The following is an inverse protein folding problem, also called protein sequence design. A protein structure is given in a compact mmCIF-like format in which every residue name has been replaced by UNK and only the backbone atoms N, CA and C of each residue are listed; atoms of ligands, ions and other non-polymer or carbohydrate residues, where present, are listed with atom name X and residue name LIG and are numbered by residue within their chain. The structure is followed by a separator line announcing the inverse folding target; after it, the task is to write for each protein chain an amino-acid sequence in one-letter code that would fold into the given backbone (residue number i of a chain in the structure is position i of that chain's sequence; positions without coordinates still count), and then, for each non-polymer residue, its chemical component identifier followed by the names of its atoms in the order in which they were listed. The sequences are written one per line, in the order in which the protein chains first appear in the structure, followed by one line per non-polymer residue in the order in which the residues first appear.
data_IF_315843376227
#
_entry.id   IF_315843376227
#
_cell.length_a   1.000
_cell.length_b   1.000
_cell.length_c   1.000
_cell.angle_alpha   90.00
_cell.angle_beta   90.00
_cell.angle_gamma   90.00
#
_symmetry.space_group_name_H-M   'P 1'
#
loop_
_entity.id
_entity.type
_entity.pdbx_description
1 polymer ?
#
# COMPACT_ATOMS: atom_id res chain seq x y z
N UNK A 1 -0.45 21.02 25.06
CA UNK A 1 -0.92 20.60 24.57
C UNK A 1 0.44 19.40 23.90
N UNK A 2 0.81 17.88 24.34
CA UNK A 2 1.98 17.18 23.57
C UNK A 2 1.60 16.81 22.41
N UNK A 3 2.05 17.62 21.09
CA UNK A 3 1.80 17.05 19.68
C UNK A 3 2.57 15.64 19.18
N UNK A 4 1.88 15.60 18.32
CA UNK A 4 2.76 14.35 17.57
C UNK A 4 3.07 14.50 16.11
N UNK A 5 4.52 14.50 16.18
CA UNK A 5 4.80 14.36 14.32
C UNK A 5 4.84 13.05 13.86
N UNK A 6 4.43 13.10 12.50
CA UNK A 6 4.32 11.61 12.00
C UNK A 6 4.85 11.77 10.74
N UNK A 7 6.26 11.02 10.00
CA UNK A 7 7.21 10.83 9.36
C UNK A 7 6.88 10.05 8.37
N UNK A 8 6.02 10.46 6.87
CA UNK A 8 5.82 9.06 5.68
C UNK A 8 6.62 9.45 5.16
N UNK A 9 7.48 8.54 5.12
CA UNK A 9 8.75 8.36 3.71
C UNK A 9 8.29 7.16 2.55
N UNK A 10 7.22 8.05 1.54
CA UNK A 10 6.80 7.39 0.39
C UNK A 10 7.98 7.18 -0.69
N UNK A 11 7.85 6.13 -1.38
CA UNK A 11 8.79 6.52 -2.53
C UNK A 11 9.32 7.92 -3.56
N UNK A 12 8.03 8.35 -3.88
CA UNK A 12 7.94 9.62 -4.55
C UNK A 12 8.21 11.18 -3.84
N UNK A 13 7.54 10.82 -2.62
CA UNK A 13 7.37 12.25 -1.47
C UNK A 13 7.55 11.46 -0.07
N UNK A 14 8.41 12.61 0.65
CA UNK A 14 8.27 12.41 1.93
C UNK A 14 7.13 13.59 2.43
N UNK A 15 6.32 12.90 3.42
CA UNK A 15 5.90 13.90 4.40
C UNK A 15 6.40 14.45 5.97
N UNK A 16 6.09 15.35 6.56
CA UNK A 16 6.16 15.42 8.06
C UNK A 16 5.45 16.37 7.99
N UNK A 17 4.28 15.73 9.29
CA UNK A 17 3.31 16.03 9.74
C UNK A 17 2.91 16.52 11.20
N UNK A 18 2.84 17.75 11.68
CA UNK A 18 2.58 17.92 13.49
C UNK A 18 1.52 17.55 13.40
N UNK A 19 0.49 16.92 14.46
CA UNK A 19 -0.48 16.64 14.84
C UNK A 19 -0.59 17.49 16.42
N UNK A 20 -2.21 17.73 16.34
CA UNK A 20 -2.38 17.83 17.82
C UNK A 20 -2.96 16.84 18.16
N UNK A 21 -3.23 16.17 19.26
CA UNK A 21 -3.75 15.31 20.45
C UNK A 21 -5.62 14.81 19.88
N UNK A 22 -5.92 15.97 19.41
CA UNK A 22 -7.43 16.27 19.56
C UNK A 22 -7.79 15.53 17.87
N UNK A 23 -6.11 15.02 16.81
CA UNK A 23 -5.97 14.94 14.85
C UNK A 23 -6.32 16.14 14.66
N UNK A 24 -6.30 17.43 14.77
CA UNK A 24 -5.75 18.53 13.92
C UNK A 24 -4.30 18.94 13.41
N UNK A 25 -4.16 18.99 12.68
CA UNK A 25 -3.17 19.10 11.64
C UNK A 25 -2.36 20.54 11.57
N UNK A 26 -1.26 20.57 12.80
CA UNK A 26 -1.01 21.57 12.96
C UNK A 26 0.27 22.66 12.10
N UNK A 27 0.52 21.58 11.30
CA UNK A 27 1.52 21.93 10.00
C UNK A 27 1.97 20.66 9.54
N UNK A 28 2.23 21.20 8.23
CA UNK A 28 2.55 19.41 7.26
C UNK A 28 3.40 20.20 6.31
N UNK A 29 4.89 19.42 6.40
CA UNK A 29 5.84 19.90 4.87
C UNK A 29 6.11 18.60 4.18
N UNK A 30 6.10 18.93 2.88
CA UNK A 30 7.06 18.00 1.88
C UNK A 30 7.90 17.88 1.30
N UNK A 31 8.15 16.91 0.62
CA UNK A 31 9.54 17.00 -0.33
C UNK A 31 9.47 15.79 -1.46
N UNK A 32 9.47 16.21 -2.27
CA UNK A 32 10.21 15.07 -3.40
C UNK A 32 11.12 14.77 -3.26
N UNK A 33 11.21 13.03 -3.16
CA UNK A 33 12.41 11.92 -3.15
C UNK A 33 12.86 12.08 -4.46
N UNK A 34 14.33 12.08 -4.37
CA UNK A 34 15.26 12.08 -5.60
C UNK A 34 15.49 10.12 -5.57
N UNK A 35 15.94 9.75 -6.64
CA UNK A 35 16.56 8.49 -6.98
C UNK A 35 18.28 8.95 -7.21
N UNK A 36 18.86 8.41 -6.39
CA UNK A 36 20.41 8.56 -6.48
C UNK A 36 20.98 6.82 -6.82
N UNK A 37 22.37 7.19 -7.55
CA UNK A 37 23.11 5.91 -7.81
C UNK A 37 24.05 5.74 -6.58
N UNK A 38 23.81 4.52 -6.43
CA UNK A 38 24.63 3.85 -5.36
C UNK A 38 25.33 2.38 -5.80
N UNK A 39 26.49 2.16 -5.95
CA UNK A 39 27.21 0.91 -6.41
C UNK A 39 26.64 0.77 -8.06
N UNK A 40 26.16 1.94 -8.98
CA UNK A 40 25.51 1.28 -10.04
C UNK A 40 24.39 1.70 -10.12
N UNK A 41 23.52 1.20 -9.06
CA UNK A 41 22.05 0.65 -8.79
C UNK A 41 21.38 2.40 -8.35
N UNK A 42 19.85 2.44 -8.30
CA UNK A 42 19.36 3.25 -8.83
C UNK A 42 18.77 3.21 -6.56
N UNK A 43 18.64 3.62 -6.19
CA UNK A 43 18.52 3.91 -4.26
C UNK A 43 17.72 5.24 -4.33
N UNK A 44 17.62 4.86 -2.67
CA UNK A 44 16.29 6.48 -2.21
C UNK A 44 17.86 7.11 -1.73
N UNK A 45 17.03 8.58 -1.93
CA UNK A 45 18.29 9.35 -0.88
C UNK A 45 18.26 9.46 -0.07
N UNK A 46 18.46 8.64 0.95
CA UNK A 46 19.19 8.78 2.28
C UNK A 46 19.63 9.82 2.91
N UNK A 47 20.38 10.62 2.73
CA UNK A 47 21.14 11.26 3.27
C UNK A 47 19.97 12.77 2.77
N UNK A 48 20.18 13.16 1.78
CA UNK A 48 18.87 14.31 1.33
C UNK A 48 17.89 14.01 2.13
N UNK A 49 17.00 13.28 2.58
CA UNK A 49 15.84 12.95 3.59
C UNK A 49 16.29 13.20 4.27
N UNK A 50 17.29 12.58 5.51
CA UNK A 50 17.73 12.88 6.52
C UNK A 50 18.20 14.62 7.15
N UNK A 51 18.60 15.55 5.75
CA UNK A 51 18.83 16.84 5.89
C UNK A 51 17.48 17.67 6.04
N UNK A 52 16.63 17.35 4.90
CA UNK A 52 15.03 17.99 5.24
C UNK A 52 14.62 17.49 6.56
N UNK A 53 14.82 16.25 6.64
CA UNK A 53 13.62 15.37 7.86
C UNK A 53 14.54 17.15 8.61
N UNK A 54 15.64 16.69 9.34
CA UNK A 54 16.32 17.66 10.49
C UNK A 54 15.70 19.27 10.31
N UNK A 55 15.76 19.68 8.92
CA UNK A 55 15.53 21.41 8.75
C UNK A 55 14.11 21.32 9.19
N UNK A 56 13.02 20.18 8.44
CA UNK A 56 11.74 20.26 8.96
C UNK A 56 11.42 20.41 11.00
N UNK A 57 12.17 19.19 11.39
CA UNK A 57 11.99 19.56 12.81
C UNK A 57 12.07 20.18 13.63
N UNK A 58 13.63 20.95 12.73
CA UNK A 58 13.70 22.76 13.65
C UNK A 58 12.53 23.67 13.27
N UNK A 59 11.31 23.68 12.32
CA UNK A 59 10.79 24.62 11.94
C UNK A 59 9.42 24.32 12.56
N UNK A 60 9.26 22.84 13.34
CA UNK A 60 8.29 22.29 13.95
C UNK A 60 8.48 22.62 15.54
N UNK A 61 9.48 22.59 15.80
CA UNK A 61 9.61 22.64 17.00
C UNK A 61 9.33 24.23 17.70
N UNK A 62 8.96 25.30 17.18
CA UNK A 62 8.48 26.40 17.88
C UNK A 62 6.96 26.53 17.83
N UNK A 63 6.71 25.49 17.02
CA UNK A 63 4.65 25.05 16.88
C UNK A 63 4.56 24.61 18.10
N UNK A 64 4.78 24.18 18.60
CA UNK A 64 4.36 23.30 19.65
C UNK A 64 5.28 21.97 20.59
N UNK A 65 5.07 21.89 21.38
CA UNK A 65 5.83 20.68 22.27
C UNK A 65 5.44 19.30 21.81
N UNK A 66 6.61 18.87 21.29
CA UNK A 66 6.58 17.77 20.37
C UNK A 66 6.62 16.59 21.84
N UNK A 67 5.51 15.75 22.00
CA UNK A 67 5.79 14.37 22.79
C UNK A 67 5.78 13.17 21.97
N UNK A 68 5.74 13.12 20.72
CA UNK A 68 5.98 11.75 20.26
C UNK A 68 6.27 11.55 19.10
N UNK A 69 7.22 10.85 18.55
CA UNK A 69 7.60 10.95 16.70
C UNK A 69 7.14 9.88 16.29
N UNK A 70 6.50 9.46 15.00
CA UNK A 70 6.25 8.05 14.69
C UNK A 70 6.79 7.83 13.12
N UNK A 71 7.68 7.06 12.72
CA UNK A 71 7.77 6.82 11.26
C UNK A 71 7.06 6.07 10.51
N UNK A 72 6.85 6.62 9.44
CA UNK A 72 5.98 5.57 8.42
C UNK A 72 6.46 5.58 7.12
N UNK A 73 6.36 4.36 6.36
CA UNK A 73 7.09 4.10 5.18
C UNK A 73 6.69 3.21 3.94
N UNK A 74 6.61 3.29 2.86
CA UNK A 74 6.71 2.22 2.18
C UNK A 74 7.13 0.91 1.98
N UNK A 75 6.52 0.06 1.64
CA UNK A 75 7.66 -1.50 1.88
C UNK A 75 8.43 -1.30 0.66
N UNK A 76 8.74 -3.07 0.59
CA UNK A 76 9.99 -3.45 0.02
C UNK A 76 11.16 -2.29 0.01
N UNK A 77 11.62 -1.89 1.19
CA UNK A 77 12.70 -1.59 1.69
C UNK A 77 13.66 -1.69 2.41
N UNK A 78 14.94 -1.89 2.34
CA UNK A 78 15.58 -2.98 3.71
C UNK A 78 16.94 -2.11 3.47
N UNK A 79 17.26 -1.44 4.74
CA UNK A 79 18.39 -0.32 4.91
C UNK A 79 19.27 -1.44 5.62
N UNK A 80 20.69 -1.90 5.24
CA UNK A 80 21.89 -2.24 6.60
C UNK A 80 22.86 -1.48 6.89
N UNK A 81 23.32 -1.29 8.07
CA UNK A 81 23.43 -0.39 8.65
C UNK A 81 24.87 -1.25 9.45
N UNK A 82 25.99 -0.81 9.42
CA UNK A 82 27.12 -1.49 10.01
C UNK A 82 27.96 -0.28 10.54
N UNK A 83 28.39 -0.16 11.71
CA UNK A 83 29.03 0.78 12.72
C UNK A 83 28.18 2.28 12.28
N UNK A 84 27.20 2.49 12.88
CA UNK A 84 26.26 3.27 12.74
C UNK A 84 26.27 4.31 11.32
N UNK A 85 25.88 3.32 10.47
CA UNK A 85 25.78 3.96 9.79
C UNK A 85 25.52 3.04 8.18
N UNK A 86 24.43 4.05 7.21
CA UNK A 86 23.78 3.01 6.31
C UNK A 86 25.00 2.44 5.27
N UNK A 87 25.45 1.28 5.14
CA UNK A 87 26.15 0.31 3.86
C UNK A 87 25.65 -0.13 3.28
N UNK A 88 24.08 -0.46 3.05
CA UNK A 88 23.57 -0.88 1.52
C UNK A 88 22.07 0.12 1.97
N UNK A 89 21.86 1.62 1.16
CA UNK A 89 20.73 2.26 1.30
C UNK A 89 19.19 1.43 0.70
N UNK A 90 18.01 1.56 1.20
CA UNK A 90 17.11 1.07 0.37
C UNK A 90 17.22 1.49 -1.44
N UNK A 91 17.16 0.00 -2.01
CA UNK A 91 17.06 0.27 -3.62
C UNK A 91 15.77 1.02 -3.59
N UNK A 92 15.64 1.29 -5.18
CA UNK A 92 14.46 1.76 -6.00
C UNK A 92 13.67 0.68 -6.03
N UNK A 93 12.65 -0.07 -5.77
CA UNK A 93 12.09 -1.78 -5.95
C UNK A 93 11.88 -1.35 -7.62
N UNK A 94 11.89 -0.66 -8.25
CA UNK A 94 11.49 -0.12 -9.87
C UNK A 94 12.93 -0.90 -10.26
N UNK A 95 13.67 -1.29 -9.77
CA UNK A 95 15.49 -1.62 -9.93
C UNK A 95 15.11 -3.02 -10.90
N UNK A 96 15.30 -3.42 -11.93
CA UNK A 96 15.04 -4.64 -12.51
C UNK A 96 16.75 -5.68 -11.96
N UNK A 97 16.14 -6.43 -11.03
CA UNK A 97 16.96 -7.70 -10.49
C UNK A 97 17.62 -8.51 -11.97
N UNK A 98 18.67 -8.86 -11.78
CA UNK A 98 20.29 -9.13 -13.15
C UNK A 98 19.22 -10.52 -12.72
N UNK A 99 19.00 -11.11 -13.87
CA UNK A 99 18.41 -12.65 -14.46
C UNK A 99 19.18 -13.98 -13.45
N UNK A 100 20.48 -13.74 -13.64
CA UNK A 100 20.39 -14.53 -12.87
C UNK A 100 20.69 -14.40 -11.60
N UNK A 101 20.73 -13.36 -10.92
CA UNK A 101 20.81 -12.89 -9.54
C UNK A 101 18.74 -13.95 -9.35
N UNK A 102 18.36 -13.20 -10.12
CA UNK A 102 16.07 -14.11 -10.05
C UNK A 102 16.55 -14.98 -9.96
N UNK A 103 16.74 -15.94 -11.13
CA UNK A 103 17.07 -17.26 -10.72
C UNK A 103 17.30 -18.33 -9.63
N UNK A 104 18.42 -17.38 -9.37
CA UNK A 104 19.12 -18.21 -7.68
C UNK A 104 18.10 -17.87 -6.66
N UNK A 105 17.74 -16.82 -6.82
CA UNK A 105 16.42 -16.29 -5.63
C UNK A 105 15.15 -16.78 -6.04
N UNK A 106 15.01 -17.17 -6.55
CA UNK A 106 13.42 -18.01 -7.27
C UNK A 106 14.14 -19.43 -6.76
N UNK A 107 14.99 -20.17 -7.13
CA UNK A 107 15.59 -21.52 -6.33
C UNK A 107 15.29 -21.35 -4.66
N UNK A 108 15.43 -20.16 -4.16
CA UNK A 108 15.56 -20.13 -2.54
C UNK A 108 14.33 -19.87 -2.26
N UNK A 109 13.76 -18.90 -2.73
CA UNK A 109 12.49 -18.52 -1.98
C UNK A 109 11.24 -19.66 -1.63
N UNK A 110 10.92 -19.20 -0.42
CA UNK A 110 9.89 -20.55 -0.09
C UNK A 110 8.02 -20.06 -0.85
N UNK A 111 7.69 -20.82 -0.61
CA UNK A 111 6.48 -21.36 -1.86
C UNK A 111 5.24 -19.71 -0.46
N UNK A 112 4.45 -19.53 -1.62
CA UNK A 112 3.31 -18.74 -1.31
C UNK A 112 2.52 -18.91 -0.34
N UNK A 113 2.16 -20.05 -0.40
CA UNK A 113 1.60 -20.25 0.78
C UNK A 113 2.29 -20.17 2.31
N UNK A 114 3.59 -20.05 2.33
CA UNK A 114 4.35 -19.86 3.76
C UNK A 114 4.05 -18.41 4.43
N UNK A 115 4.23 -17.71 3.04
CA UNK A 115 4.80 -16.27 3.07
C UNK A 115 3.91 -15.20 2.91
N UNK A 116 2.90 -15.73 1.99
CA UNK A 116 1.70 -15.02 1.63
C UNK A 116 2.80 -13.68 0.12
N UNK A 117 3.66 -13.84 -0.16
CA UNK A 117 4.46 -12.95 -0.68
C UNK A 117 4.22 -13.67 -2.35
N UNK A 118 3.96 -12.88 -3.32
CA UNK A 118 4.14 -13.68 -4.96
C UNK A 118 5.27 -13.35 -5.00
N UNK A 119 5.59 -13.39 -5.98
CA UNK A 119 6.93 -13.85 -6.87
C UNK A 119 7.07 -12.66 -8.15
N UNK A 120 7.14 -11.58 -7.57
CA UNK A 120 7.53 -10.20 -8.12
C UNK A 120 8.23 -9.73 -9.24
N UNK A 121 7.91 -8.51 -10.14
CA UNK A 121 9.35 -8.11 -11.08
C UNK A 121 10.00 -6.96 -10.14
N UNK A 122 10.84 -6.80 -10.51
CA UNK A 122 12.14 -5.65 -10.54
C UNK A 122 12.37 -6.08 -8.86
N UNK A 123 12.76 -4.83 -8.45
CA UNK A 123 12.76 -4.96 -6.88
C UNK A 123 11.83 -5.13 -5.67
N UNK A 124 10.69 -5.68 -6.04
CA UNK A 124 9.33 -5.56 -5.35
C UNK A 124 9.31 -6.45 -3.69
N UNK A 125 10.09 -7.82 -4.25
CA UNK A 125 10.29 -8.48 -3.05
C UNK A 125 11.40 -7.89 -2.43
N UNK A 126 11.86 -7.69 -1.38
CA UNK A 126 12.81 -7.07 -0.67
C UNK A 126 13.92 -8.05 -0.32
N UNK A 127 13.19 -9.37 -0.49
CA UNK A 127 14.29 -10.50 0.23
C UNK A 127 15.03 -10.42 -1.05
N UNK A 128 14.67 -10.80 -2.20
CA UNK A 128 15.56 -10.26 -3.27
C UNK A 128 16.56 -9.64 -3.71
N UNK A 129 15.99 -8.37 -3.17
CA UNK A 129 17.49 -7.37 -3.04
C UNK A 129 18.15 -7.47 -2.03
N UNK A 130 18.13 -7.76 -0.88
CA UNK A 130 19.09 -8.87 0.02
C UNK A 130 19.82 -9.67 -0.32
N UNK A 131 18.82 -10.67 -1.43
CA UNK A 131 20.00 -11.73 -1.79
C UNK A 131 20.84 -11.30 -2.96
N UNK A 132 20.10 -10.15 -3.85
CA UNK A 132 21.28 -9.66 -4.77
C UNK A 132 22.79 -9.26 -4.16
N UNK A 133 22.02 -8.10 -2.83
CA UNK A 133 23.18 -7.49 -2.08
C UNK A 133 24.55 -8.67 -1.61
N UNK A 134 23.57 -9.49 -1.42
CA UNK A 134 24.72 -10.65 -0.51
C UNK A 134 25.98 -11.82 -1.57
N UNK A 135 24.96 -11.53 -2.92
CA UNK A 135 25.34 -12.58 -4.06
C UNK A 135 27.14 -11.34 -4.42
N UNK A 136 26.90 -9.95 -4.16
CA UNK A 136 27.89 -9.15 -5.13
C UNK A 136 28.79 -8.93 -3.78
N UNK A 137 28.45 -8.87 -2.79
CA UNK A 137 29.69 -8.89 -1.62
C UNK A 137 29.37 -9.88 -0.28
N UNK A 138 29.39 -11.32 0.06
CA UNK A 138 29.05 -12.44 1.04
C UNK A 138 28.93 -11.35 2.45
N UNK A 139 30.09 -11.07 2.49
CA UNK A 139 30.84 -10.05 4.03
C UNK A 139 30.04 -8.96 4.28
N UNK A 140 28.72 -8.73 3.60
CA UNK A 140 27.70 -7.38 3.53
C UNK A 140 27.51 -6.60 4.51
N UNK A 141 26.53 -8.47 5.02
CA UNK A 141 26.04 -8.45 6.21
C UNK A 141 27.19 -8.99 7.52
N UNK A 142 28.10 -8.60 7.43
CA UNK A 142 29.41 -9.09 8.83
C UNK A 142 29.46 -8.24 9.54
N UNK A 143 28.95 -8.26 11.02
CA UNK A 143 28.43 -7.14 11.97
C UNK A 143 27.90 -5.88 11.69
N UNK A 144 26.77 -6.77 10.36
CA UNK A 144 25.51 -5.39 10.88
C UNK A 144 23.96 -5.72 10.84
N UNK A 145 23.25 -4.89 10.82
CA UNK A 145 21.78 -5.07 11.19
C UNK A 145 20.97 -4.49 10.15
N UNK A 146 20.06 -5.30 9.82
CA UNK A 146 19.15 -5.20 8.63
C UNK A 146 17.93 -4.62 9.15
N UNK A 147 17.59 -3.14 8.95
CA UNK A 147 15.83 -2.70 9.54
C UNK A 147 15.24 -2.70 7.91
N UNK A 148 13.92 -2.57 7.69
CA UNK A 148 13.33 -2.20 7.10
C UNK A 148 13.15 -0.58 6.96
N UNK A 149 12.14 -0.62 5.64
CA UNK A 149 12.49 1.57 5.95
C UNK A 149 12.07 2.47 6.77
N UNK A 150 10.88 2.25 7.29
CA UNK A 150 10.02 2.76 8.39
C UNK A 150 11.22 2.63 9.91
N UNK A 151 12.03 1.47 10.26
CA UNK A 151 12.21 1.23 11.27
C UNK A 151 13.68 1.88 11.25
N UNK A 152 14.21 2.17 9.89
CA UNK A 152 15.58 2.62 10.06
C UNK A 152 15.48 4.70 9.90
N UNK A 153 13.98 4.71 9.91
CA UNK A 153 13.97 6.30 10.40
C UNK A 153 13.50 6.12 12.20
N UNK A 154 12.94 5.11 12.68
CA UNK A 154 12.86 4.89 13.96
C UNK A 154 14.06 4.98 14.59
N UNK A 155 15.21 4.39 14.38
CA UNK A 155 16.55 4.43 14.20
C UNK A 155 17.32 5.42 14.51
N UNK A 156 17.18 5.90 13.43
CA UNK A 156 18.03 7.65 13.04
C UNK A 156 17.80 8.29 14.54
N UNK A 157 16.54 8.37 14.60
CA UNK A 157 15.84 9.62 15.78
C UNK A 157 16.22 9.08 17.09
N UNK A 158 16.37 7.34 17.42
CA UNK A 158 16.09 7.08 18.68
C UNK A 158 17.79 6.43 18.96
N UNK A 159 18.34 5.71 17.96
CA UNK A 159 19.74 5.52 18.33
C UNK A 159 19.33 3.26 18.54
N UNK A 160 17.93 3.53 18.15
CA UNK A 160 17.13 2.15 19.22
C UNK A 160 17.40 1.20 17.67
N UNK A 161 17.76 -0.02 17.21
CA UNK A 161 17.58 -0.80 15.98
C UNK A 161 16.24 -1.79 16.29
N UNK A 162 15.54 -1.86 15.70
CA UNK A 162 14.01 -2.16 15.81
C UNK A 162 13.50 -2.80 14.04
N UNK A 163 13.19 -3.80 14.32
CA UNK A 163 12.40 -4.54 12.36
C UNK A 163 10.76 -4.57 12.99
N UNK A 164 9.80 -4.64 12.35
CA UNK A 164 8.36 -4.37 12.74
C UNK A 164 7.47 -5.18 11.70
N UNK A 165 6.16 -6.20 11.47
CA UNK A 165 5.63 -7.12 11.16
C UNK A 165 5.09 -6.39 9.67
N UNK A 166 4.19 -5.67 9.82
CA UNK A 166 4.05 -4.80 8.75
C UNK A 166 4.78 -4.58 7.61
N UNK A 167 6.18 -3.98 8.06
CA UNK A 167 7.02 -3.65 7.01
C UNK A 167 8.35 -4.65 6.25
N UNK A 168 7.87 -6.22 7.31
CA UNK A 168 8.23 -7.53 6.82
C UNK A 168 7.61 -8.17 6.37
N UNK A 169 6.15 -8.11 6.25
CA UNK A 169 5.26 -8.75 5.69
C UNK A 169 4.37 -8.13 4.69
N UNK A 170 4.97 -6.94 4.04
CA UNK A 170 4.75 -6.62 2.88
C UNK A 170 5.31 -7.07 1.14
N UNK A 171 5.09 -8.55 1.16
CA UNK A 171 5.39 -9.09 -0.21
C UNK A 171 6.99 -9.16 -0.20
N UNK A 172 7.53 -9.16 0.93
CA UNK A 172 8.84 -9.16 1.20
C UNK A 172 9.78 -10.85 0.96
N UNK A 173 9.38 -11.72 1.23
CA UNK A 173 9.40 -13.14 1.26
C UNK A 173 10.40 -13.57 2.29
N UNK A 174 10.48 -12.18 3.57
CA UNK A 174 11.18 -12.60 4.28
C UNK A 174 10.18 -12.73 5.62
N UNK A 175 9.11 -12.84 5.76
CA UNK A 175 7.97 -13.03 6.80
C UNK A 175 7.26 -14.09 6.56
N UNK A 176 6.65 -14.49 7.62
CA UNK A 176 6.01 -16.10 7.34
C UNK A 176 4.27 -15.23 8.29
N UNK A 177 3.60 -14.68 8.08
CA UNK A 177 2.36 -14.06 8.35
C UNK A 177 1.38 -14.81 9.28
N UNK A 178 1.22 -16.26 9.03
CA UNK A 178 0.90 -17.23 9.67
C UNK A 178 0.91 -17.61 10.94
N UNK A 179 2.15 -17.64 11.27
CA UNK A 179 3.53 -18.10 12.07
C UNK A 179 3.63 -16.66 12.55
N UNK A 180 3.51 -15.52 12.25
CA UNK A 180 4.16 -13.95 13.17
C UNK A 180 5.33 -14.26 13.33
N UNK A 181 6.46 -14.94 12.06
CA UNK A 181 7.62 -14.97 12.40
C UNK A 181 8.71 -14.89 11.10
N UNK A 182 9.78 -14.70 10.68
CA UNK A 182 10.37 -14.63 9.69
C UNK A 182 10.34 -16.21 8.86
N UNK A 183 10.36 -16.17 7.99
CA UNK A 183 10.10 -17.00 7.03
C UNK A 183 11.58 -18.33 6.90
N UNK A 184 11.08 -19.51 6.43
CA UNK A 184 12.34 -20.59 6.62
C UNK A 184 13.29 -19.82 5.70
N UNK A 185 12.94 -19.34 4.85
CA UNK A 185 14.32 -18.94 3.44
C UNK A 185 14.96 -17.76 4.79
N UNK A 186 14.84 -16.78 5.02
CA UNK A 186 15.02 -15.91 5.94
C UNK A 186 15.82 -16.33 7.18
N UNK A 187 15.30 -17.60 7.75
CA UNK A 187 15.95 -18.67 8.75
C UNK A 187 17.63 -19.50 8.16
N UNK A 188 17.08 -19.99 6.69
CA UNK A 188 18.24 -20.95 6.55
C UNK A 188 19.54 -20.19 5.28
N UNK A 189 19.19 -18.99 5.37
CA UNK A 189 20.26 -18.33 4.87
C UNK A 189 20.65 -17.37 6.22
N UNK A 190 20.25 -17.77 7.20
CA UNK A 190 21.13 -16.89 8.62
C UNK A 190 20.64 -15.28 8.36
N UNK A 191 19.74 -14.82 7.72
CA UNK A 191 19.63 -13.42 7.53
C UNK A 191 18.59 -12.72 9.27
N UNK A 192 17.32 -13.89 9.05
CA UNK A 192 16.86 -13.67 11.09
C UNK A 192 17.67 -13.16 11.66
N UNK A 193 19.10 -13.83 11.91
CA UNK A 193 19.85 -13.55 13.01
C UNK A 193 19.95 -12.13 12.76
N UNK A 194 20.51 -11.17 11.77
CA UNK A 194 21.09 -10.10 10.87
C UNK A 194 19.99 -8.87 11.09
N UNK A 195 18.62 -9.19 11.44
CA UNK A 195 17.69 -8.23 11.14
C UNK A 195 17.17 -7.98 12.92
N UNK A 196 17.28 -6.66 13.17
CA UNK A 196 16.68 -5.91 14.76
C UNK A 196 15.67 -6.18 15.22
N UNK A 197 15.90 -6.66 16.27
CA UNK A 197 14.48 -7.24 17.24
C UNK A 197 13.09 -6.89 16.21
N UNK A 198 12.17 -7.66 16.77
CA UNK A 198 10.68 -6.98 16.20
C UNK A 198 9.98 -6.55 16.73
N UNK A 199 9.38 -5.54 16.72
CA UNK A 199 8.52 -4.70 17.82
C UNK A 199 7.06 -4.12 17.14
N UNK A 200 6.54 -4.19 17.96
CA UNK A 200 4.80 -3.49 17.55
C UNK A 200 4.97 -1.97 17.23
N UNK A 201 4.21 -2.08 15.92
CA UNK A 201 4.33 -0.93 15.13
C UNK A 201 4.16 0.64 16.40
N UNK A 202 3.13 0.65 17.05
CA UNK A 202 2.96 1.64 17.56
C UNK A 202 3.94 1.82 19.29
N UNK A 203 5.08 0.55 18.92
CA UNK A 203 5.86 0.07 20.25
C UNK A 203 7.20 1.58 20.53
N UNK A 204 6.88 1.83 21.69
CA UNK A 204 7.87 3.18 22.12
C UNK A 204 9.36 2.45 22.18
N UNK A 205 10.25 2.85 21.10
CA UNK A 205 11.54 2.27 21.55
C UNK A 205 12.53 2.98 21.93
N UNK A 206 12.26 4.27 22.06
CA UNK A 206 13.20 4.81 22.35
C UNK A 206 13.04 6.30 22.39
N UNK A 207 13.72 7.59 23.35
CA UNK A 207 13.39 8.91 23.08
C UNK A 207 14.79 9.57 22.28
N UNK A 208 14.10 10.48 21.65
CA UNK A 208 14.88 11.56 20.40
C UNK A 208 16.24 11.47 20.78
N UNK A 209 17.09 10.98 19.93
CA UNK A 209 18.91 11.46 20.56
C UNK A 209 18.82 13.05 20.90
N UNK A 210 20.07 12.78 21.77
CA UNK A 210 20.25 13.93 22.49
C UNK A 210 21.22 15.19 20.98
N UNK A 211 21.67 14.53 19.99
CA UNK A 211 22.44 14.87 19.44
C UNK A 211 21.70 16.02 18.33
N UNK A 212 20.44 15.06 17.81
CA UNK A 212 19.36 15.82 17.12
C UNK A 212 18.03 16.85 18.19
N UNK A 213 18.13 16.35 19.51
CA UNK A 213 17.29 17.91 20.09
C UNK A 213 18.01 19.01 19.77
N UNK A 214 19.60 19.02 20.53
CA UNK A 214 19.99 19.93 19.97
C UNK A 214 20.17 20.04 18.72
N UNK A 215 20.37 20.07 18.01
CA UNK A 215 20.21 20.74 16.50
C UNK A 215 18.84 21.26 15.56
N UNK A 216 17.53 20.09 16.49
CA UNK A 216 16.21 20.18 16.10
C UNK A 216 15.44 21.75 16.99
N UNK A 217 15.77 21.63 18.10
CA UNK A 217 15.21 22.64 19.52
C UNK A 217 13.74 21.50 20.02
N UNK A 218 13.85 20.21 19.64
CA UNK A 218 12.67 19.79 20.39
C UNK A 218 12.93 19.02 21.35
N UNK A 219 12.73 18.77 22.25
CA UNK A 219 12.72 18.16 23.51
C UNK A 219 13.34 16.71 23.45
N UNK A 220 14.76 16.28 24.38
CA UNK A 220 14.88 14.89 24.30
C UNK A 220 14.26 14.09 24.76
N UNK A 221 13.22 14.05 25.46
CA UNK A 221 12.02 13.17 26.15
C UNK A 221 10.89 12.97 25.46
N UNK A 222 11.20 13.82 23.55
CA UNK A 222 10.41 13.29 22.92
C UNK A 222 10.54 11.58 22.69
N UNK A 223 9.67 11.16 22.71
CA UNK A 223 9.31 9.72 22.32
C UNK A 223 9.58 9.11 21.00
N UNK A 224 10.17 8.20 20.69
CA UNK A 224 10.02 7.71 18.97
C UNK A 224 9.18 5.95 19.47
N UNK A 225 8.35 6.20 18.20
CA UNK A 225 7.59 4.59 18.24
C UNK A 225 7.92 4.10 17.12
N UNK A 226 8.20 2.66 17.22
CA UNK A 226 8.77 1.53 15.91
C UNK A 226 8.20 2.33 14.69
N UNK A 227 6.88 2.45 14.61
CA UNK A 227 6.76 3.02 12.79
C UNK A 227 5.93 1.77 11.92
N UNK A 228 5.66 1.94 10.87
CA UNK A 228 5.11 1.08 9.86
C UNK A 228 5.08 1.10 8.91
N UNK A 229 4.63 -0.01 7.90
CA UNK A 229 4.14 0.22 6.45
C UNK A 229 3.18 1.06 6.29
N UNK A 230 2.98 1.78 5.01
CA UNK A 230 2.12 2.56 4.82
C UNK A 230 0.74 2.66 4.31
N UNK A 231 0.69 1.19 3.78
CA UNK A 231 -0.64 0.75 3.14
C UNK A 231 -1.24 0.48 4.60
N UNK A 232 -0.23 -0.58 5.35
CA UNK A 232 -1.31 -0.55 6.89
C UNK A 232 -1.41 0.70 7.78
N UNK A 233 -0.83 1.52 8.05
CA UNK A 233 -0.83 3.00 7.86
C UNK A 233 -2.82 3.48 8.02
N UNK A 234 -2.81 3.63 6.46
CA UNK A 234 -4.24 3.73 5.83
C UNK A 234 -5.00 2.67 6.39
N UNK A 235 -4.69 1.65 6.64
CA UNK A 235 -5.98 0.40 7.09
C UNK A 235 -6.14 0.85 8.51
N UNK A 236 -4.97 1.26 9.31
CA UNK A 236 -5.48 1.79 10.69
C UNK A 236 -6.29 3.14 10.80
N UNK A 237 -6.04 4.10 10.03
CA UNK A 237 -6.95 5.26 9.81
C UNK A 237 -8.56 4.62 9.58
N UNK A 238 -8.54 4.13 8.10
CA UNK A 238 -10.13 3.07 8.36
C UNK A 238 -10.69 2.85 9.33
N UNK A 239 -10.13 2.34 9.91
CA UNK A 239 -10.85 1.33 11.65
C UNK A 239 -10.89 2.73 12.67
N UNK A 240 -10.51 3.90 12.22
CA UNK A 240 -10.92 4.69 13.00
C UNK A 240 -12.03 5.24 13.14
N UNK A 241 -13.40 5.07 11.83
CA UNK A 241 -14.53 5.02 12.01
C UNK A 241 -15.57 4.01 12.78
N UNK A 242 -16.25 4.44 13.33
CA UNK A 242 -17.16 3.48 14.15
C UNK A 242 -17.70 2.46 13.46
N UNK A 243 -18.01 2.78 12.16
CA UNK A 243 -18.75 1.50 11.52
C UNK A 243 -17.92 0.38 11.09
N UNK A 244 -16.59 0.40 11.38
CA UNK A 244 -15.32 -0.37 11.07
C UNK A 244 -14.30 -0.72 12.07
N UNK A 245 -15.22 -0.36 13.57
CA UNK A 245 -14.00 -0.32 14.50
C UNK A 245 -13.90 -1.96 14.95
N UNK A 246 -14.98 -2.86 14.52
CA UNK A 246 -15.20 -4.03 15.14
C UNK A 246 -15.33 -5.42 14.54
N UNK A 247 -15.62 -4.82 12.96
CA UNK A 247 -16.43 -6.05 12.37
C UNK A 247 -15.18 -6.16 11.45
N UNK A 248 -15.46 -7.17 10.66
CA UNK A 248 -14.96 -7.32 9.16
C UNK A 248 -15.10 -6.62 8.58
N UNK A 249 -14.22 -5.61 7.59
CA UNK A 249 -13.96 -4.89 7.00
C UNK A 249 -13.09 -4.44 5.41
N UNK A 250 -13.60 -4.10 4.47
CA UNK A 250 -12.02 -3.96 3.19
C UNK A 250 -12.11 -2.35 3.24
N UNK A 251 -10.85 -2.27 3.01
CA UNK A 251 -10.74 -0.95 2.51
C UNK A 251 -9.68 -1.27 0.94
N UNK A 252 -10.18 -0.18 -0.15
CA UNK A 252 -9.59 -0.24 -1.41
C UNK A 252 -9.08 0.97 -1.40
N UNK A 253 -7.81 0.93 -1.34
CA UNK A 253 -6.96 2.13 -1.79
C UNK A 253 -6.89 2.54 -3.32
N UNK A 254 -7.17 3.86 -3.68
CA UNK A 254 -7.02 3.77 -4.81
C UNK A 254 -6.20 5.19 -5.37
N UNK A 255 -4.97 4.77 -6.00
CA UNK A 255 -3.97 5.66 -6.54
C UNK A 255 -3.77 5.20 -7.62
N UNK A 256 -2.60 4.75 -8.44
CA UNK A 256 -1.90 4.46 -9.39
C UNK A 256 -1.89 2.90 -9.24
N UNK A 257 -1.86 1.99 -7.71
CA UNK A 257 -2.39 1.23 -7.82
C UNK A 257 -3.84 1.06 -7.15
N UNK A 258 -4.69 0.05 -7.53
CA UNK A 258 -6.01 0.09 -6.79
C UNK A 258 -5.08 -1.24 -5.39
N UNK A 259 -5.34 -1.35 -4.83
CA UNK A 259 -5.18 -1.92 -2.97
C UNK A 259 -6.25 -2.25 -2.59
N UNK A 260 -6.63 -3.25 -2.91
CA UNK A 260 -7.82 -4.09 -1.63
C UNK A 260 -7.25 -4.99 -0.11
N UNK A 261 -7.16 -4.61 0.85
CA UNK A 261 -7.03 -5.27 1.64
C UNK A 261 -8.79 -5.65 2.78
N UNK A 262 -8.49 -6.95 2.91
CA UNK A 262 -9.67 -7.46 3.70
C UNK A 262 -8.61 -7.59 5.22
N UNK A 263 -9.74 -7.06 5.96
CA UNK A 263 -9.51 -7.23 7.62
C UNK A 263 -10.40 -8.19 8.15
N UNK A 264 -9.94 -9.41 8.24
CA UNK A 264 -11.30 -10.73 8.68
C UNK A 264 -11.49 -10.56 10.23
N UNK A 265 -12.64 -10.55 10.53
CA UNK A 265 -13.18 -10.81 12.03
C UNK A 265 -12.08 -11.77 12.88
N UNK A 266 -11.79 -12.70 12.30
CA UNK A 266 -10.43 -13.74 12.77
C UNK A 266 -10.24 -14.27 12.06
N UNK A 267 -8.85 -13.65 12.29
CA UNK A 267 -7.21 -14.12 11.89
C UNK A 267 -7.19 -15.74 11.20
N UNK A 268 -8.10 -16.70 11.43
CA UNK A 268 -8.02 -17.83 10.75
C UNK A 268 -8.41 -17.65 9.85
N UNK A 269 -9.22 -16.95 9.24
CA UNK A 269 -10.65 -17.15 8.07
C UNK A 269 -9.49 -16.37 6.98
N UNK A 270 -8.79 -17.05 6.38
CA UNK A 270 -8.09 -16.54 4.96
C UNK A 270 -9.01 -17.29 3.96
N UNK A 271 -8.64 -16.93 2.55
CA UNK A 271 -9.30 -17.53 1.84
C UNK A 271 -8.30 -18.10 1.22
N UNK A 272 -8.18 -19.59 0.42
CA UNK A 272 -7.64 -19.09 -0.90
C UNK A 272 -6.92 -18.70 -1.60
N UNK A 273 -5.98 -17.88 -1.35
CA UNK A 273 -5.29 -16.95 -2.38
C UNK A 273 -4.85 -17.13 -3.62
N UNK A 274 -4.18 -16.46 -4.28
CA UNK A 274 -3.70 -17.11 -5.32
C UNK A 274 -2.66 -16.03 -6.00
N UNK A 275 -1.17 -16.18 -6.09
CA UNK A 275 0.05 -15.47 -6.65
C UNK A 275 -0.97 -15.23 -7.74
N UNK A 276 -0.96 -16.10 -8.89
CA UNK A 276 -0.76 -15.95 -9.96
C UNK A 276 -2.04 -14.73 -10.43
N UNK A 277 -2.52 -14.54 -9.64
CA UNK A 277 -3.88 -13.40 -9.48
C UNK A 277 -3.45 -11.86 -8.66
N UNK A 278 -2.32 -11.72 -8.31
CA UNK A 278 -1.33 -10.56 -8.16
C UNK A 278 -2.29 -10.44 -6.54
N UNK A 279 -2.49 -11.74 -5.70
CA UNK A 279 -2.88 -11.35 -4.10
C UNK A 279 -1.44 -11.83 -3.73
N UNK A 280 -2.04 -11.26 -2.49
CA UNK A 280 -0.74 -11.50 -1.23
C UNK A 280 -1.46 -11.64 0.43
N UNK A 281 -0.84 -11.93 0.84
CA UNK A 281 -1.37 -11.82 2.51
C UNK A 281 -0.32 -10.50 3.23
N UNK A 282 -1.05 -9.54 3.56
CA UNK A 282 -0.01 -8.53 4.52
C UNK A 282 0.05 -8.76 5.32
N UNK A 283 0.25 -7.71 6.99
CA UNK A 283 0.32 -8.17 7.89
C UNK A 283 -0.05 -6.58 8.68
N UNK A 284 -1.07 -6.55 9.47
CA UNK A 284 -2.07 -5.35 10.55
C UNK A 284 -0.56 -5.22 11.89
N UNK A 285 -1.33 -3.89 11.65
CA UNK A 285 0.10 -3.18 13.10
C UNK A 285 -0.23 -4.20 14.47
N UNK A 286 -1.03 -5.20 14.73
CA UNK A 286 -1.31 -6.48 15.67
C UNK A 286 -0.84 -7.51 15.34
N UNK A 287 0.13 -7.88 14.10
CA UNK A 287 0.47 -8.86 13.48
C UNK A 287 -0.05 -10.20 13.16
N UNK A 288 -1.32 -9.67 12.62
CA UNK A 288 -2.66 -10.52 11.93
C UNK A 288 -1.91 -10.77 10.23
N UNK A 289 -2.72 -11.60 10.14
CA UNK A 289 -2.16 -11.84 8.85
C UNK A 289 -3.67 -10.97 7.86
N UNK A 290 -3.46 -10.15 6.97
CA UNK A 290 -4.36 -9.31 5.94
C UNK A 290 -4.79 -10.15 4.46
N UNK A 291 -5.33 -10.83 3.63
CA UNK A 291 -5.43 -10.91 2.59
C UNK A 291 -5.84 -9.53 2.01
N UNK A 292 -5.15 -9.92 0.81
CA UNK A 292 -5.14 -8.73 0.26
C UNK A 292 -5.09 -9.15 -1.78
N UNK A 293 -5.54 -8.28 -2.25
CA UNK A 293 -5.76 -8.48 -4.04
C UNK A 293 -5.16 -6.54 -4.56
N UNK A 294 -4.38 -6.91 -5.64
CA UNK A 294 -4.73 -5.54 -6.25
C UNK A 294 -4.22 -5.32 -7.46
N UNK A 295 -4.33 -4.38 -8.88
CA UNK A 295 -4.02 -4.11 -9.59
C UNK A 295 -4.20 -2.93 -10.26
N UNK A 296 -3.46 -2.50 -11.38
CA UNK A 296 -2.65 -1.14 -11.87
C UNK A 296 -3.77 -0.50 -12.38
N UNK A 297 -4.99 -0.08 -11.57
CA UNK A 297 -6.26 0.24 -11.58
C UNK A 297 -6.43 1.69 -12.33
N UNK A 298 -5.08 2.85 -11.43
CA UNK A 298 -4.73 3.91 -12.33
C UNK A 298 -4.05 4.34 -12.94
N UNK A 299 -2.91 2.92 -13.42
CA UNK A 299 -2.46 3.22 -14.81
C UNK A 299 -3.36 2.62 -16.08
N UNK A 300 -4.45 1.73 -15.72
CA UNK A 300 -5.12 1.23 -16.91
C UNK A 300 -6.04 2.22 -16.85
N UNK A 301 -7.09 2.80 -16.44
CA UNK A 301 -7.33 4.46 -16.44
C UNK A 301 -6.83 5.17 -17.45
N UNK A 302 -5.32 5.64 -16.79
CA UNK A 302 -4.67 6.92 -17.22
C UNK A 302 -4.25 6.09 -19.05
N UNK A 303 -4.47 5.22 -19.53
CA UNK A 303 -3.58 4.60 -20.36
C UNK A 303 -5.48 4.83 -21.44
N UNK A 304 -6.33 4.45 -20.79
CA UNK A 304 -7.41 3.66 -21.36
C UNK A 304 -8.13 5.69 -21.95
N UNK A 305 -8.03 6.63 -21.10
CA UNK A 305 -8.57 8.09 -21.23
C UNK A 305 -7.71 8.69 -22.17
N UNK A 306 -6.64 8.33 -21.98
CA UNK A 306 -5.85 9.26 -22.70
C UNK A 306 -6.08 9.97 -24.01
N UNK A 307 -6.87 8.89 -25.00
CA UNK A 307 -6.70 9.29 -26.49
C UNK A 307 -7.91 10.83 -26.39
N UNK A 308 -8.77 10.91 -25.40
CA UNK A 308 -9.77 11.48 -25.42
C UNK A 308 -9.65 13.04 -24.25
N UNK A 309 -8.18 12.55 -23.88
CA UNK A 309 -8.03 13.87 -22.50
C UNK A 309 -8.72 13.96 -21.22
N UNK A 310 -9.81 13.36 -21.22
CA UNK A 310 -10.99 12.96 -20.23
C UNK A 310 -10.26 12.31 -19.20
N UNK A 311 -10.88 12.60 -17.49
CA UNK A 311 -10.76 12.14 -16.55
C UNK A 311 -11.55 11.62 -15.95
N UNK A 312 -11.71 10.44 -15.47
CA UNK A 312 -13.08 9.95 -14.88
C UNK A 312 -12.98 10.61 -13.65
N UNK A 313 -11.95 10.72 -12.41
CA UNK A 313 -11.88 10.96 -11.42
C UNK A 313 -12.12 12.47 -11.12
N UNK A 314 -12.32 13.33 -12.53
CA UNK A 314 -13.22 14.76 -12.12
C UNK A 314 -14.16 15.13 -11.47
N UNK A 315 -14.52 15.74 -10.62
CA UNK A 315 -15.73 16.49 -9.98
C UNK A 315 -16.62 16.59 -11.32
N UNK A 316 -16.02 17.97 -11.95
CA UNK A 316 -17.07 18.33 -13.01
C UNK A 316 -17.39 17.71 -13.74
N UNK A 317 -16.69 16.02 -14.42
CA UNK A 317 -16.85 15.28 -15.78
C UNK A 317 -18.36 14.26 -14.76
N UNK A 318 -18.38 14.11 -13.24
CA UNK A 318 -19.02 13.36 -13.14
C UNK A 318 -20.88 12.67 -14.12
N UNK A 319 -21.24 14.29 -14.12
CA UNK A 319 -22.37 13.86 -14.23
C UNK A 319 -22.92 13.77 -15.57
N UNK A 320 -21.62 14.45 -16.53
CA UNK A 320 -21.97 13.32 -17.87
C UNK A 320 -21.74 11.87 -18.06
N UNK A 321 -20.43 11.76 -17.30
CA UNK A 321 -20.16 10.19 -17.31
C UNK A 321 -21.31 9.16 -16.49
N UNK A 322 -22.59 9.82 -15.79
CA UNK A 322 -23.74 9.32 -15.01
C UNK A 322 -24.76 9.01 -15.81
N UNK A 323 -24.78 10.02 -16.76
CA UNK A 323 -25.61 10.20 -18.14
C UNK A 323 -25.33 9.02 -19.09
N UNK A 324 -24.14 9.28 -19.12
CA UNK A 324 -23.51 7.72 -20.17
C UNK A 324 -23.83 6.70 -19.92
N UNK A 325 -23.78 6.30 -18.60
CA UNK A 325 -24.35 4.93 -17.98
C UNK A 325 -25.15 3.98 -18.72
N UNK A 326 -26.76 4.25 -18.89
CA UNK A 326 -27.62 3.77 -19.45
C UNK A 326 -26.93 3.11 -20.98
N UNK A 327 -26.60 4.12 -21.77
CA UNK A 327 -25.63 3.94 -23.26
C UNK A 327 -24.86 2.72 -23.36
N UNK A 328 -23.93 2.87 -22.48
CA UNK A 328 -23.27 1.80 -22.26
C UNK A 328 -23.90 0.66 -21.94
N UNK A 329 -24.38 0.58 -21.39
CA UNK A 329 -25.07 -1.07 -20.26
C UNK A 329 -26.17 -1.44 -21.55
N UNK A 330 -26.46 -0.65 -22.55
CA UNK A 330 -27.41 -1.15 -23.39
C UNK A 330 -26.57 -1.64 -24.94
N UNK A 331 -25.81 -0.73 -24.82
CA UNK A 331 -24.86 -1.31 -26.21
C UNK A 331 -24.32 -2.35 -26.17
N UNK A 332 -23.93 -2.93 -24.85
CA UNK A 332 -22.80 -3.92 -24.55
C UNK A 332 -21.48 -3.37 -24.31
N UNK A 333 -20.72 -1.98 -24.43
CA UNK A 333 -19.70 -1.78 -24.09
C UNK A 333 -19.02 -2.11 -23.21
N UNK A 334 -17.77 -3.07 -23.62
CA UNK A 334 -17.20 -3.41 -22.14
C UNK A 334 -15.55 -3.32 -22.48
N UNK A 335 -14.98 -3.42 -21.66
CA UNK A 335 -13.56 -3.80 -21.16
C UNK A 335 -13.24 -4.56 -20.90
N UNK A 336 -12.45 -5.61 -21.45
CA UNK A 336 -11.69 -7.31 -21.09
C UNK A 336 -10.19 -6.30 -21.09
N UNK A 337 -10.17 -7.59 -19.30
CA UNK A 337 -8.86 -7.05 -19.09
C UNK A 337 -7.50 -7.54 -19.67
N UNK A 338 -6.73 -7.45 -19.07
CA UNK A 338 -5.50 -6.59 -18.97
C UNK A 338 -4.94 -5.29 -19.52
N UNK A 339 -5.21 -4.26 -19.44
CA UNK A 339 -4.34 -2.86 -19.94
C UNK A 339 -2.74 -2.57 -18.95
N UNK A 340 -2.47 -3.38 -17.92
CA UNK A 340 -1.16 -3.56 -17.27
C UNK A 340 -0.72 -5.09 -17.20
N UNK A 341 -0.12 -5.46 -18.31
CA UNK A 341 0.53 -6.69 -18.32
C UNK A 341 1.67 -7.46 -17.37
N UNK A 342 0.98 -8.46 -16.40
CA UNK A 342 1.96 -9.21 -15.51
C UNK A 342 0.87 -8.65 -14.28
N UNK A 343 -0.31 -7.66 -14.07
CA UNK A 343 -0.39 -7.15 -12.52
C UNK A 343 -1.71 -7.43 -12.30
N UNK A 344 -2.20 -7.79 -11.41
CA UNK A 344 -4.11 -7.88 -11.15
C UNK A 344 -4.38 -9.21 -11.28
N UNK A 345 -5.88 -9.48 -11.21
CA UNK A 345 -6.55 -10.44 -11.59
C UNK A 345 -6.27 -11.37 -12.31
N UNK A 346 -5.94 -11.18 -13.56
CA UNK A 346 -5.83 -11.52 -15.25
C UNK A 346 -4.60 -10.74 -15.50
N UNK A 347 -3.51 -11.65 -15.14
CA UNK A 347 -1.88 -10.67 -15.42
C UNK A 347 -1.47 -11.37 -16.68
N UNK A 348 -2.12 -12.23 -17.47
CA UNK A 348 -1.55 -12.55 -19.02
C UNK A 348 -2.59 -12.62 -19.48
N UNK A 349 -3.78 -11.66 -19.54
CA UNK A 349 -4.84 -11.56 -20.53
C UNK A 349 -4.07 -10.21 -21.10
N UNK A 350 -4.54 -9.82 -22.67
CA UNK A 350 -4.37 -8.33 -23.41
C UNK A 350 -6.12 -7.48 -23.47
N UNK A 351 -6.26 -6.54 -22.87
CA UNK A 351 -6.78 -5.59 -22.77
C UNK A 351 -7.44 -5.57 -24.07
N UNK A 352 -8.63 -5.34 -23.98
CA UNK A 352 -9.27 -4.99 -25.45
C UNK A 352 -11.13 -4.56 -25.22
N UNK A 353 -11.34 -3.44 -26.02
CA UNK A 353 -12.89 -3.19 -26.18
C UNK A 353 -14.15 -4.48 -27.05
N UNK A 354 -14.95 -4.23 -26.15
CA UNK A 354 -16.36 -5.18 -26.75
C UNK A 354 -16.97 -3.65 -26.91
N UNK A 355 -17.16 -3.73 -28.45
CA UNK A 355 -18.37 -2.68 -28.39
C UNK A 355 -17.99 -1.12 -28.05
N UNK A 356 -16.91 -0.66 -28.45
CA UNK A 356 -16.15 0.58 -28.33
C UNK A 356 -16.97 1.53 -28.33
N UNK A 357 -17.65 2.37 -27.56
CA UNK A 357 -18.63 3.41 -27.29
C UNK A 357 -18.03 4.83 -28.49
N UNK A 358 -18.65 5.40 -29.28
CA UNK A 358 -18.62 6.46 -29.99
C UNK A 358 -18.43 7.60 -29.34
N UNK A 359 -18.55 8.25 -28.05
CA UNK A 359 -18.50 9.07 -27.39
C UNK A 359 -17.89 9.03 -26.62
N UNK A 360 -17.10 10.18 -26.00
CA UNK A 360 -16.03 10.07 -25.03
C UNK A 360 -16.40 10.05 -23.53
N UNK A 361 -17.49 10.50 -23.35
CA UNK A 361 -18.54 10.25 -22.20
C UNK A 361 -18.79 9.26 -21.84
N UNK A 362 -19.22 8.17 -22.49
CA UNK A 362 -19.83 6.78 -22.63
C UNK A 362 -18.65 5.68 -22.63
N UNK A 363 -17.22 6.86 -23.25
CA UNK A 363 -16.13 5.91 -23.04
C UNK A 363 -15.73 5.68 -21.52
N UNK A 364 -15.66 7.00 -21.23
CA UNK A 364 -15.47 7.37 -19.72
C UNK A 364 -16.03 6.73 -18.97
N UNK A 365 -17.34 6.53 -18.67
CA UNK A 365 -18.60 5.27 -18.02
C UNK A 365 -18.34 3.94 -18.66
N UNK A 366 -17.57 3.69 -19.30
CA UNK A 366 -17.40 2.31 -19.64
C UNK A 366 -15.99 1.65 -18.92
N UNK A 367 -15.24 2.91 -18.72
CA UNK A 367 -13.84 2.48 -18.18
C UNK A 367 -13.94 2.77 -16.85
N UNK A 368 -14.98 3.30 -16.19
CA UNK A 368 -15.37 3.63 -14.79
C UNK A 368 -16.10 2.44 -14.12
N UNK A 369 -16.81 2.08 -15.19
CA UNK A 369 -17.51 0.16 -14.81
C UNK A 369 -16.45 -0.76 -14.70
N UNK A 370 -15.81 -0.80 -15.73
CA UNK A 370 -14.49 -1.64 -15.72
C UNK A 370 -14.06 -1.48 -14.48
N UNK A 371 -13.29 -0.38 -14.03
CA UNK A 371 -12.75 0.05 -12.69
C UNK A 371 -13.32 -0.89 -11.23
N UNK A 372 -14.71 -0.71 -11.37
CA UNK A 372 -15.38 -1.34 -10.83
C UNK A 372 -15.49 -3.13 -10.54
N UNK A 373 -15.70 -3.12 -11.84
CA UNK A 373 -15.91 -4.99 -12.11
C UNK A 373 -14.25 -5.64 -11.67
N UNK A 374 -13.24 -4.87 -12.39
CA UNK A 374 -12.16 -5.18 -11.58
C UNK A 374 -11.66 -5.58 -9.92
N UNK A 375 -12.25 -3.87 -9.27
CA UNK A 375 -12.46 -3.98 -7.98
C UNK A 375 -13.17 -5.24 -7.05
N UNK A 376 -14.55 -5.30 -7.97
CA UNK A 376 -15.15 -6.18 -7.24
C UNK A 376 -14.37 -7.85 -7.47
N UNK A 377 -13.48 -8.25 -8.26
CA UNK A 377 -13.32 -9.09 -8.78
C UNK A 377 -12.12 -9.24 -7.41
N UNK A 378 -11.12 -7.96 -7.26
CA UNK A 378 -9.98 -8.26 -6.04
C UNK A 378 -11.06 -8.12 -5.07
N UNK A 379 -11.99 -8.01 -4.29
CA UNK A 379 -12.74 -8.10 -3.13
C UNK A 379 -13.01 -9.67 -3.33
N UNK A 380 -13.81 -10.04 -4.36
CA UNK A 380 -14.60 -11.74 -4.45
C UNK A 380 -12.94 -12.63 -4.03
N UNK A 381 -11.62 -12.42 -4.53
CA UNK A 381 -10.68 -13.15 -4.29
C UNK A 381 -10.12 -12.95 -2.52
N UNK A 382 -9.86 -12.23 -2.14
CA UNK A 382 -9.48 -11.76 -0.64
C UNK A 382 -11.10 -12.31 0.18
N UNK A 383 -12.50 -12.46 -0.25
CA UNK A 383 -13.45 -12.95 0.29
C UNK A 383 -14.29 -11.79 1.37
N UNK A 384 -14.22 -10.67 0.90
CA UNK A 384 -14.94 -9.42 1.23
C UNK A 384 -16.33 -9.79 1.99
N UNK A 385 -17.12 -10.07 2.98
CA UNK A 385 -18.19 -10.52 2.72
C UNK A 385 -19.02 -9.07 3.95
N UNK A 386 -17.56 -7.85 4.31
CA UNK A 386 -18.27 -6.71 5.16
C UNK A 386 -18.22 -5.68 4.28
N UNK A 387 -18.74 -4.23 5.30
CA UNK A 387 -18.56 -2.70 4.64
C UNK A 387 -17.06 -2.35 3.71
N UNK A 388 -17.26 -2.20 2.82
CA UNK A 388 -16.23 -1.54 1.95
C UNK A 388 -15.99 -0.05 1.83
N UNK A 389 -14.72 0.09 2.57
CA UNK A 389 -14.37 1.71 2.46
C UNK A 389 -13.64 1.78 0.90
N UNK A 390 -13.89 3.13 0.41
CA UNK A 390 -13.32 3.14 -1.41
C UNK A 390 -13.03 4.75 -1.34
N UNK A 391 -11.12 4.58 -0.87
CA UNK A 391 -10.45 6.24 -0.56
C UNK A 391 -9.06 6.48 -1.72
N UNK A 392 -8.88 7.69 -1.30
CA UNK A 392 -8.00 8.16 -2.07
C UNK A 392 -8.22 8.67 -3.93
N UNK A 393 -7.64 8.85 -5.16
CA UNK A 393 -7.85 9.02 -5.98
C UNK A 393 -9.48 8.98 -6.45
N UNK A 394 -9.30 8.60 -6.15
CA UNK A 394 -10.82 7.60 -7.11
C UNK A 394 -12.12 7.63 -6.11
N UNK A 395 -11.96 7.55 -5.16
CA UNK A 395 -12.84 7.88 -4.04
C UNK A 395 -14.27 8.64 -5.03
N UNK A 396 -14.11 9.56 -5.75
CA UNK A 396 -15.06 10.88 -5.83
C UNK A 396 -15.65 10.78 -7.43
N UNK A 397 -15.52 9.43 -8.01
CA UNK A 397 -14.95 8.69 -9.33
C UNK A 397 -16.87 8.16 -9.20
N UNK A 398 -17.62 9.04 -9.38
CA UNK A 398 -19.45 8.66 -9.02
C UNK A 398 -19.57 7.35 -9.82
N UNK A 399 -19.33 7.20 -10.73
CA UNK A 399 -20.04 5.88 -11.91
C UNK A 399 -19.15 4.64 -11.68
N UNK A 400 -17.89 5.09 -11.15
CA UNK A 400 -17.07 3.82 -9.98
C UNK A 400 -18.04 3.33 -8.55
N UNK A 401 -17.90 4.06 -7.93
CA UNK A 401 -17.76 3.97 -6.79
C UNK A 401 -18.97 3.45 -6.80
N UNK A 402 -20.45 3.82 -7.60
CA UNK A 402 -21.91 3.81 -7.50
C UNK A 402 -21.97 2.52 -8.19
N UNK A 403 -20.94 1.74 -9.07
CA UNK A 403 -20.69 0.78 -9.88
C UNK A 403 -20.44 -0.71 -8.64
N UNK A 404 -19.21 0.32 -8.53
CA UNK A 404 -19.16 -1.01 -7.12
C UNK A 404 -19.85 -1.56 -6.14
N UNK A 405 -21.04 -0.44 -5.50
CA UNK A 405 -21.64 -0.17 -4.91
C UNK A 405 -23.03 -1.44 -5.14
N UNK A 406 -23.41 -1.40 -6.91
CA UNK A 406 -24.07 -2.25 -7.68
C UNK A 406 -23.90 -3.74 -7.17
N UNK A 407 -22.90 -3.76 -7.32
CA UNK A 407 -21.70 -5.18 -7.60
C UNK A 407 -21.66 -6.12 -6.21
N UNK A 408 -21.73 -5.27 -4.53
CA UNK A 408 -21.74 -5.55 -3.89
C UNK A 408 -22.68 -5.92 -2.87
N UNK A 409 -24.13 -5.30 -3.78
CA UNK A 409 -25.44 -5.79 -3.24
C UNK A 409 -25.34 -5.68 -1.84
N UNK A 410 -26.04 -6.53 -1.01
CA UNK A 410 -25.78 -6.60 0.50
C UNK A 410 -24.44 -5.71 1.11
N UNK A 411 -22.97 -5.78 0.81
CA UNK A 411 -22.15 -5.23 1.42
C UNK A 411 -22.39 -3.35 1.25
N UNK A 412 -22.08 -2.84 2.23
CA UNK A 412 -22.07 -1.41 2.35
C UNK A 412 -20.82 -1.11 1.66
N UNK A 413 -20.90 -0.44 0.81
CA UNK A 413 -20.11 0.14 0.23
C UNK A 413 -20.06 1.96 0.56
N UNK A 414 -19.02 2.48 1.46
CA UNK A 414 -18.38 3.57 1.62
C UNK A 414 -17.27 4.05 1.11
N UNK A 415 -17.54 6.28 0.80
CA UNK A 415 -16.68 6.79 0.71
C UNK A 415 -16.24 7.79 1.79
N UNK A 416 -14.93 8.38 1.86
CA UNK A 416 -14.65 9.47 3.01
C UNK A 416 -14.16 10.95 2.93
N UNK A 417 -14.89 11.72 3.07
CA UNK A 417 -14.68 13.11 3.00
C UNK A 417 -13.15 13.72 3.99
N UNK A 418 -12.85 12.61 4.84
CA UNK A 418 -11.71 12.75 5.47
C UNK A 418 -10.66 13.04 4.92
N UNK A 419 -9.92 13.76 5.29
CA UNK A 419 -8.58 14.11 5.04
C UNK A 419 -7.44 12.70 6.22
N UNK A 420 -8.51 11.26 6.14
CA UNK A 420 -7.45 10.44 7.18
C UNK A 420 -6.23 10.36 6.25
N UNK A 421 -5.46 10.61 5.62
CA UNK A 421 -4.50 9.72 5.04
C UNK A 421 -2.98 8.96 6.41
N UNK A 422 -2.17 8.21 5.28
CA UNK A 422 -1.51 7.57 6.38
C UNK A 422 -1.01 8.09 7.78
N UNK A 423 -0.35 9.50 7.40
CA UNK A 423 -0.28 9.76 8.65
C UNK A 423 -1.29 9.96 9.91
N UNK A 424 -2.39 10.01 9.88
CA UNK A 424 -3.72 9.69 10.72
C UNK A 424 -3.63 8.32 11.29
N UNK A 425 -3.60 7.53 10.33
CA UNK A 425 -3.11 6.00 10.75
C UNK A 425 -2.24 5.70 11.78
N UNK A 426 -1.29 6.37 11.75
CA UNK A 426 0.14 6.10 12.32
C UNK A 426 -0.34 7.11 13.97
N UNK A 427 -1.23 8.25 13.25
CA UNK A 427 -1.50 8.78 14.83
C UNK A 427 -2.11 8.52 15.88
N UNK A 428 -3.27 6.95 15.34
CA UNK A 428 -4.22 6.82 15.86
C UNK A 428 -3.88 4.80 16.44
N UNK A 429 -2.02 4.87 16.55
CA UNK A 429 -1.46 3.64 17.23
C UNK A 429 -0.85 4.86 18.36
N UNK A 430 -1.15 5.69 18.65
CA UNK A 430 -0.53 6.79 19.88
C UNK A 430 -1.42 6.87 20.55
N UNK A 431 -2.90 7.73 19.95
CA UNK A 431 -4.54 8.05 20.39
C UNK A 431 -5.11 7.03 19.68
N UNK A 432 -5.22 5.97 20.28
CA UNK A 432 -6.57 5.11 19.42
C UNK A 432 -7.44 4.92 19.60
N UNK A 433 -8.19 6.03 20.25
CA UNK A 433 -9.74 6.52 20.96
C UNK A 433 -9.95 7.93 19.78
N UNK A 434 -8.52 8.73 18.80
CA UNK A 434 -8.82 9.25 17.46
C UNK A 434 -9.86 8.91 16.61
N UNK A 435 -11.19 9.63 16.34
CA UNK A 435 -12.29 9.22 15.23
C UNK A 435 -11.54 10.27 13.71
N UNK A 436 -11.58 9.83 12.77
CA UNK A 436 -11.52 10.40 11.55
C UNK A 436 -12.28 11.58 11.53
N UNK A 437 -12.06 12.94 11.48
CA UNK A 437 -12.37 14.43 11.37
C UNK A 437 -13.09 14.22 9.50
N UNK A 438 -14.20 13.66 9.45
CA UNK A 438 -15.22 14.12 8.27
C UNK A 438 -15.99 13.04 8.40
N UNK A 439 -16.96 13.29 7.23
CA UNK A 439 -18.18 12.05 7.06
C UNK A 439 -17.76 11.04 6.30
N UNK A 440 -18.27 9.76 6.84
CA UNK A 440 -18.19 8.35 6.13
C UNK A 440 -19.77 8.39 5.30
N UNK A 441 -19.53 8.39 4.28
CA UNK A 441 -20.87 8.61 3.30
C UNK A 441 -21.12 6.80 2.54
N UNK A 442 -22.39 6.81 2.65
CA UNK A 442 -22.85 5.62 2.50
C UNK A 442 -22.75 6.11 0.48
N UNK A 443 -22.46 5.04 -0.19
CA UNK A 443 -22.87 4.99 -1.83
C UNK A 443 -24.16 4.20 -2.22
N UNK A 444 -24.45 5.18 -3.04
CA UNK A 444 -25.89 4.72 -3.45
C UNK A 444 -25.24 3.60 -4.43
N UNK A 445 -26.51 2.44 -4.96
CA UNK A 445 -25.80 1.78 -6.05
C UNK A 445 -26.36 2.82 -7.55
N UNK A 446 -25.90 2.67 -8.56
CA UNK A 446 -26.49 2.78 -10.20
C UNK A 446 -28.02 2.71 -9.90
N UNK A 447 -28.63 3.47 -10.26
CA UNK A 447 -30.11 3.39 -10.81
C UNK A 447 -30.23 1.90 -11.45
N UNK A 448 -29.80 1.97 -12.32
CA UNK A 448 -29.13 0.54 -13.53
C UNK A 448 -29.13 -0.76 -12.93
N UNK A 449 -29.78 -1.96 -12.98
CA UNK A 449 -29.07 -3.04 -12.60
C UNK A 449 -28.20 -3.62 -13.39
N UNK A 450 -26.94 -3.48 -12.95
CA UNK A 450 -25.95 -3.54 -13.36
C UNK A 450 -25.53 -5.47 -13.21
N UNK A 451 -26.26 -6.39 -13.08
CA UNK A 451 -26.37 -7.53 -13.14
C UNK A 451 -26.07 -8.19 -14.02
N UNK A 452 -26.83 -7.99 -15.58
CA UNK A 452 -26.92 -8.59 -16.69
C UNK A 452 -25.35 -7.72 -17.09
N UNK A 453 -25.08 -7.19 -17.29
CA UNK A 453 -23.37 -6.69 -17.48
C UNK A 453 -22.39 -7.30 -16.66
N UNK A 454 -22.62 -7.49 -15.48
CA UNK A 454 -21.23 -7.88 -14.80
C UNK A 454 -21.25 -9.39 -15.10
N UNK A 455 -22.57 -10.20 -15.51
CA UNK A 455 -22.83 -12.02 -15.95
C UNK A 455 -21.82 -11.96 -16.99
N UNK A 456 -22.19 -10.77 -18.18
CA UNK A 456 -21.98 -11.09 -19.51
C UNK A 456 -20.00 -10.85 -19.44
N UNK A 457 -19.63 -10.09 -18.39
CA UNK A 457 -18.26 -9.53 -18.89
C UNK A 457 -17.93 -10.96 -18.09
N UNK A 458 -18.30 -11.62 -16.97
CA UNK A 458 -18.08 -13.22 -16.40
C UNK A 458 -17.75 -13.86 -17.23
N UNK A 459 -19.20 -14.26 -17.58
CA UNK A 459 -19.42 -15.30 -19.03
C UNK A 459 -17.96 -15.11 -19.96
N UNK A 460 -17.80 -14.13 -20.69
CA UNK A 460 -16.13 -13.43 -21.45
C UNK A 460 -14.95 -13.89 -21.07
N UNK A 461 -15.09 -13.61 -19.71
CA UNK A 461 -13.99 -13.87 -19.02
C UNK A 461 -13.72 -15.78 -19.34
N UNK A 462 -14.44 -16.62 -19.02
CA UNK A 462 -14.90 -17.75 -18.98
C UNK A 462 -14.47 -18.39 -20.22
N UNK A 463 -15.13 -17.98 -21.28
CA UNK A 463 -14.63 -18.52 -22.62
C UNK A 463 -13.54 -18.40 -23.23
N UNK A 464 -12.86 -16.80 -23.06
CA UNK A 464 -11.55 -16.80 -23.12
C UNK A 464 -10.21 -17.98 -22.62
N UNK A 465 -10.49 -18.49 -21.28
CA UNK A 465 -9.72 -19.57 -20.50
C UNK A 465 -10.03 -20.38 -21.29
N UNK A 466 -10.84 -21.30 -21.93
CA UNK A 466 -11.11 -22.14 -22.65
C UNK A 466 -10.74 -22.39 -23.75
N UNK A 467 -10.31 -21.24 -24.55
CA UNK A 467 -9.48 -21.33 -25.59
C UNK A 467 -8.23 -20.90 -25.29
N UNK A 468 -7.58 -20.69 -24.63
CA UNK A 468 -6.21 -21.06 -24.21
C UNK A 468 -5.67 -22.19 -23.88
N UNK A 469 -6.96 -23.13 -23.18
CA UNK A 469 -6.51 -24.84 -22.58
C UNK A 469 -6.50 -25.30 -23.37
N UNK A 470 -6.92 -24.91 -24.89
CA UNK A 470 -7.21 -26.25 -26.00
C UNK A 470 -5.91 -25.92 -26.97
N UNK A 471 -5.15 -25.09 -26.57
CA UNK A 471 -3.48 -24.74 -27.50
C UNK A 471 -2.95 -25.24 -27.00
#
# INVERSE_FOLDING_TARGET
MSAVIVLDVGKTVSKLSLWSPDGDILARETRANERVSSNGRATLDVDGISEWLIFTLKKFAPLAEVAHIIPVAHGAGLVVVKSGRHVIPPFDYEVPIPDDVRRGYAAERDPFEITGSPFLADGLNAGAQLYWAVQENDAVLDDATIMPWAQYWAWFLSGEMRSEGTSLGCHTDLWAPMERDFSPMAKRLGWEQRFAPVAFAGEPIGQLRGDLAHRTGLSSNAVIHCGLHDSNAALVAAMGFPQFAEDEMSIVSTGTWFVTMRRPEKSADLPALSDERDCLVNVDAWNRPVPSARFMGGREIERLVAPDAQRVDRRQDQARLMDAVPDVMRSGAQLMPCFAPGFGPYPTRSGHWISKPGTADARGAAISLYAALMTNTCLDLVASTGPVLVEGRFAGAEVFVRGLASLRGDDQVFVSSAQNDVSFGALRLIYPDLEPQGVLERVEPLPEDLGKYASGWESRLAEAEYDTEGR
#
